data_IF_232965607483
#
_entry.id   IF_232965607483
#
_cell.length_a   1.000
_cell.length_b   1.000
_cell.length_c   1.000
_cell.angle_alpha   90.00
_cell.angle_beta   90.00
_cell.angle_gamma   90.00
#
_symmetry.space_group_name_H-M   'P 1'
#
loop_
_entity.id
_entity.type
_entity.pdbx_description
1 polymer ?
#
# COMPACT_ATOMS: atom_id res chain seq x y z
N UNK A 1 29.96 1.66 -20.47
CA UNK A 1 28.96 2.58 -19.85
C UNK A 1 27.46 1.85 -19.82
N UNK A 2 26.53 1.73 -18.69
CA UNK A 2 25.57 1.60 -18.63
C UNK A 2 24.39 2.69 -19.27
N UNK A 3 23.71 2.42 -20.21
CA UNK A 3 22.94 3.63 -21.08
C UNK A 3 22.39 3.72 -19.48
N UNK A 4 22.01 5.28 -20.00
CA UNK A 4 21.09 6.08 -19.23
C UNK A 4 19.34 5.34 -19.01
N UNK A 5 19.30 4.47 -19.88
CA UNK A 5 17.79 3.68 -20.23
C UNK A 5 18.11 3.11 -19.03
N UNK A 6 19.27 1.99 -19.52
CA UNK A 6 19.30 0.71 -18.53
C UNK A 6 19.46 0.93 -16.78
N UNK A 7 19.56 2.19 -16.30
CA UNK A 7 19.83 2.76 -14.54
C UNK A 7 18.24 3.02 -14.93
N UNK A 8 17.46 3.45 -15.45
CA UNK A 8 16.54 3.90 -15.32
C UNK A 8 15.00 2.84 -15.41
N UNK A 9 15.22 1.82 -16.16
CA UNK A 9 14.98 0.31 -16.27
C UNK A 9 15.37 -0.17 -15.04
N UNK A 10 16.36 -0.49 -14.20
CA UNK A 10 16.71 -1.13 -13.36
C UNK A 10 15.98 -0.21 -11.57
N UNK A 11 16.11 1.20 -11.85
CA UNK A 11 15.12 1.72 -10.93
C UNK A 11 13.75 1.29 -10.86
N UNK A 12 13.05 1.40 -11.95
CA UNK A 12 11.42 0.88 -12.32
C UNK A 12 11.49 -0.58 -11.45
N UNK A 13 12.18 -1.48 -12.22
CA UNK A 13 11.87 -3.23 -11.33
C UNK A 13 12.45 -2.62 -9.56
N UNK A 14 13.09 -2.12 -9.10
CA UNK A 14 13.00 -2.05 -7.72
C UNK A 14 12.01 -1.27 -7.16
N UNK A 15 11.14 -0.22 -7.45
CA UNK A 15 10.25 0.61 -7.36
C UNK A 15 9.47 -0.12 -7.32
N UNK A 16 8.96 -1.01 -8.33
CA UNK A 16 7.64 -2.07 -8.42
C UNK A 16 7.49 -2.89 -7.22
N UNK A 17 9.23 -4.09 -7.00
CA UNK A 17 9.29 -4.86 -6.13
C UNK A 17 8.37 -3.86 -4.80
N UNK A 18 8.78 -2.70 -4.63
CA UNK A 18 8.85 -2.04 -3.25
C UNK A 18 7.15 -1.38 -3.01
N UNK A 19 6.49 -1.60 -4.37
CA UNK A 19 5.32 -1.24 -4.50
C UNK A 19 4.53 -2.61 -4.24
N UNK A 20 5.02 -3.32 -4.95
CA UNK A 20 3.95 -4.56 -4.40
C UNK A 20 4.19 -5.63 -3.18
N UNK A 21 5.17 -5.18 -2.73
CA UNK A 21 5.65 -5.04 -1.08
C UNK A 21 4.42 -4.23 -0.15
N UNK A 22 4.91 -3.21 -0.59
CA UNK A 22 3.79 -2.78 0.62
C UNK A 22 2.19 -2.96 0.50
N UNK A 23 1.89 -3.21 -1.03
CA UNK A 23 0.27 -3.51 -0.84
C UNK A 23 0.53 -4.97 -0.39
N UNK A 24 1.15 -5.53 -0.64
CA UNK A 24 1.05 -7.04 0.07
C UNK A 24 0.72 -6.91 1.74
N UNK A 25 1.39 -6.20 2.29
CA UNK A 25 1.34 -5.79 4.22
C UNK A 25 0.28 -4.83 3.94
N UNK A 26 -0.29 -4.55 3.20
CA UNK A 26 -1.77 -3.74 3.61
C UNK A 26 -2.65 -4.68 3.75
N UNK A 27 -2.68 -5.60 2.21
CA UNK A 27 -3.75 -6.89 2.40
C UNK A 27 -3.70 -6.96 3.61
N UNK A 28 -2.68 -7.85 4.27
CA UNK A 28 -2.71 -8.58 5.46
C UNK A 28 -3.47 -7.41 6.73
N UNK A 29 -2.69 -6.26 6.81
CA UNK A 29 -3.66 -5.30 7.69
C UNK A 29 -5.53 -5.14 7.66
N UNK A 30 -5.78 -5.15 6.34
CA UNK A 30 -6.87 -5.21 5.61
C UNK A 30 -7.31 -6.01 6.65
N UNK A 31 -6.63 -7.15 6.22
CA UNK A 31 -7.44 -8.74 6.75
C UNK A 31 -7.81 -8.52 8.29
N UNK A 32 -6.38 -8.35 8.93
CA UNK A 32 -6.90 -8.40 10.44
C UNK A 32 -7.78 -6.72 10.92
N UNK A 33 -8.30 -5.98 10.05
CA UNK A 33 -9.02 -5.00 10.69
C UNK A 33 -10.39 -5.11 10.24
N UNK A 34 -11.00 -5.98 9.23
CA UNK A 34 -12.05 -7.04 8.99
C UNK A 34 -12.33 -8.08 9.74
N UNK A 35 -11.17 -8.43 10.43
CA UNK A 35 -11.65 -9.61 11.31
C UNK A 35 -11.88 -8.87 12.68
N UNK A 36 -11.23 -7.61 13.45
CA UNK A 36 -11.29 -6.82 14.63
C UNK A 36 -13.14 -6.58 14.24
N UNK A 37 -13.11 -5.06 13.35
CA UNK A 37 -14.84 -5.32 13.30
C UNK A 37 -15.56 -6.11 13.27
N UNK A 38 -15.54 -7.53 12.33
CA UNK A 38 -16.66 -8.85 12.85
C UNK A 38 -16.79 -8.89 13.96
N UNK A 39 -15.60 -9.71 15.07
CA UNK A 39 -15.42 -9.61 16.53
C UNK A 39 -16.40 -8.53 17.35
N UNK A 40 -16.44 -7.18 16.95
CA UNK A 40 -16.96 -6.03 17.56
C UNK A 40 -18.50 -6.50 17.18
N UNK A 41 -19.10 -6.40 16.08
CA UNK A 41 -19.81 -7.00 15.73
C UNK A 41 -20.91 -7.92 16.03
N UNK A 42 -19.83 -9.05 16.05
CA UNK A 42 -20.54 -9.80 16.96
C UNK A 42 -21.06 -9.44 18.48
N UNK A 43 -19.88 -8.97 18.89
CA UNK A 43 -20.50 -8.30 20.42
C UNK A 43 -21.32 -8.11 20.38
N UNK A 44 -21.62 -6.66 19.55
CA UNK A 44 -22.81 -5.84 19.56
C UNK A 44 -23.89 -6.70 19.40
N UNK A 45 -24.05 -7.92 18.42
CA UNK A 45 -25.13 -8.36 18.24
C UNK A 45 -25.54 -9.44 19.48
N UNK A 46 -24.61 -9.60 20.36
CA UNK A 46 -25.21 -10.65 21.67
C UNK A 46 -25.62 -9.29 22.71
N UNK A 47 -25.41 -8.03 22.54
CA UNK A 47 -25.57 -7.05 23.17
C UNK A 47 -27.18 -7.12 23.84
N UNK A 48 -27.59 -7.75 25.16
CA UNK A 48 -29.13 -7.37 25.76
C UNK A 48 -29.31 -6.81 25.91
N UNK A 49 -30.53 -6.16 26.81
CA UNK A 49 -30.65 -4.80 27.81
C UNK A 49 -30.19 -4.78 28.72
N UNK A 50 -29.93 -5.88 29.40
CA UNK A 50 -28.89 -6.19 30.76
C UNK A 50 -27.86 -7.01 30.81
N UNK A 51 -26.84 -6.09 29.77
CA UNK A 51 -25.60 -6.53 29.54
C UNK A 51 -24.28 -6.35 30.88
N UNK A 52 -24.01 -7.08 31.28
CA UNK A 52 -23.14 -6.74 32.36
C UNK A 52 -22.09 -5.34 31.94
N UNK A 53 -21.78 -4.96 33.11
CA UNK A 53 -20.45 -3.61 33.38
C UNK A 53 -19.36 -4.67 32.49
N UNK A 54 -19.25 -5.54 32.76
CA UNK A 54 -18.03 -6.13 32.23
C UNK A 54 -17.91 -6.65 30.50
N UNK A 55 -19.31 -7.12 30.19
CA UNK A 55 -19.48 -7.20 28.81
C UNK A 55 -19.48 -5.66 28.18
N UNK A 56 -20.12 -4.67 28.30
CA UNK A 56 -19.77 -3.10 27.87
C UNK A 56 -18.18 -3.38 28.10
N UNK A 57 -17.41 -3.16 29.03
CA UNK A 57 -16.05 -2.78 29.30
C UNK A 57 -15.04 -3.91 27.81
N UNK A 58 -15.48 -4.73 28.20
CA UNK A 58 -14.89 -5.59 26.45
C UNK A 58 -15.84 -4.98 25.22
N UNK A 59 -16.84 -4.50 25.31
CA UNK A 59 -17.11 -4.02 23.54
C UNK A 59 -16.31 -2.76 23.49
N UNK A 60 -16.31 -1.87 24.59
CA UNK A 60 -15.04 -0.40 24.64
C UNK A 60 -13.85 -0.76 24.32
N UNK A 61 -13.12 -1.88 24.66
CA UNK A 61 -12.15 -2.29 24.18
C UNK A 61 -12.23 -2.60 22.57
N UNK A 62 -12.88 -3.75 22.61
CA UNK A 62 -12.92 -4.19 20.77
C UNK A 62 -13.11 -3.17 19.81
N UNK A 63 -13.87 -2.05 20.70
CA UNK A 63 -14.02 -0.84 19.65
C UNK A 63 -12.85 0.47 19.62
N UNK A 64 -11.83 0.06 20.45
CA UNK A 64 -10.89 0.95 20.62
C UNK A 64 -9.82 0.19 19.65
N UNK A 65 -9.61 -1.10 19.61
CA UNK A 65 -9.07 -1.89 18.91
C UNK A 65 -9.29 -2.16 17.25
N UNK A 66 -10.51 -2.10 16.64
CA UNK A 66 -10.87 -1.64 15.88
C UNK A 66 -10.84 -0.57 15.23
N UNK A 67 -10.61 0.79 15.54
CA UNK A 67 -10.24 2.03 15.35
C UNK A 67 -8.36 2.32 15.18
N UNK A 68 -8.13 1.41 16.02
CA UNK A 68 -6.13 1.62 16.01
C UNK A 68 -6.29 0.37 14.59
N UNK A 69 -6.95 -0.54 14.58
CA UNK A 69 -6.48 -1.68 13.72
C UNK A 69 -7.03 -0.45 12.03
N UNK A 70 -8.25 0.22 12.09
CA UNK A 70 -8.38 0.75 10.96
C UNK A 70 -7.36 1.74 10.27
N UNK A 71 -6.77 2.86 11.62
CA UNK A 71 -5.91 3.54 11.29
C UNK A 71 -4.27 3.28 10.90
N UNK A 72 -4.18 1.77 11.15
CA UNK A 72 -2.94 1.41 10.49
C UNK A 72 -3.26 1.07 9.14
N UNK A 73 -4.39 0.47 8.81
CA UNK A 73 -4.96 0.92 7.19
C UNK A 73 -4.28 2.22 6.42
N UNK A 74 -5.09 2.96 7.21
CA UNK A 74 -4.77 3.81 6.55
C UNK A 74 -3.68 4.43 6.08
N UNK A 75 -2.66 4.83 7.33
CA UNK A 75 -1.53 4.86 7.37
C UNK A 75 -0.79 4.06 5.84
N UNK A 76 -1.12 2.66 6.10
CA UNK A 76 -0.49 1.78 5.03
C UNK A 76 -1.20 2.15 3.74
N UNK A 77 -2.41 2.76 3.49
CA UNK A 77 -2.65 3.36 2.18
C UNK A 77 -2.00 4.37 1.69
N UNK A 78 -1.37 5.30 2.59
CA UNK A 78 -0.71 6.39 2.27
C UNK A 78 0.67 6.39 1.57
N UNK A 79 1.31 4.70 2.70
CA UNK A 79 2.54 4.27 2.47
C UNK A 79 2.42 4.01 0.61
N UNK A 80 1.55 3.11 0.54
CA UNK A 80 1.17 2.33 -1.44
C UNK A 80 1.14 3.94 -2.26
N UNK A 81 0.52 4.41 -1.71
CA UNK A 81 -0.10 5.97 -2.96
C UNK A 81 1.47 6.31 -2.57
N UNK A 82 2.63 6.30 -1.82
CA UNK A 82 3.65 6.71 -1.84
C UNK A 82 4.62 5.89 -2.96
N UNK A 83 4.63 4.77 -2.83
CA UNK A 83 5.50 3.95 -3.36
C UNK A 83 4.75 3.85 -4.96
N UNK A 84 3.39 4.15 -5.07
CA UNK A 84 3.37 4.46 -6.25
C UNK A 84 3.61 6.08 -7.41
N UNK A 85 3.85 6.82 -6.28
CA UNK A 85 4.05 8.24 -7.09
C UNK A 85 5.21 7.70 -7.64
N UNK A 86 6.34 6.59 -7.04
CA UNK A 86 7.40 6.45 -7.89
C UNK A 86 7.30 5.89 -8.77
N UNK A 87 6.49 4.59 -8.96
CA UNK A 87 6.19 4.34 -10.22
C UNK A 87 6.16 5.23 -11.58
N UNK A 88 5.12 6.10 -10.96
CA UNK A 88 5.06 7.52 -12.21
C UNK A 88 5.96 8.21 -12.49
N UNK A 89 6.96 8.47 -11.33
CA UNK A 89 8.48 8.98 -12.03
C UNK A 89 8.92 7.88 -12.96
N UNK A 90 9.07 7.06 -12.36
CA UNK A 90 9.70 6.11 -13.59
C UNK A 90 9.40 5.70 -14.89
N UNK A 91 7.84 5.79 -15.09
CA UNK A 91 7.25 5.68 -16.30
C UNK A 91 7.64 7.27 -16.89
N UNK A 92 7.51 8.46 -16.27
CA UNK A 92 8.00 9.38 -16.74
C UNK A 92 9.20 9.58 -17.31
N UNK A 93 9.98 9.09 -16.65
CA UNK A 93 11.73 9.15 -16.94
C UNK A 93 11.76 8.28 -18.00
N UNK A 94 11.38 7.13 -18.43
CA UNK A 94 11.70 6.11 -19.16
C UNK A 94 11.59 6.47 -20.41
N UNK A 95 10.52 6.89 -20.93
CA UNK A 95 9.99 7.39 -22.21
C UNK A 95 11.35 8.87 -23.34
N UNK A 96 11.57 9.58 -22.05
CA UNK A 96 12.37 10.47 -22.92
C UNK A 96 13.73 9.83 -22.86
N UNK A 97 14.51 8.70 -21.87
CA UNK A 97 15.57 8.11 -22.01
C UNK A 97 15.07 7.05 -23.29
N UNK A 98 14.97 6.41 -23.46
CA UNK A 98 14.22 5.30 -24.44
C UNK A 98 14.11 6.73 -25.81
N UNK A 99 13.30 7.27 -25.99
CA UNK A 99 13.80 7.89 -27.60
C UNK A 99 15.02 8.71 -27.54
N UNK A 100 15.94 9.39 -26.64
CA UNK A 100 17.30 9.69 -26.68
C UNK A 100 18.12 8.34 -27.35
N UNK A 101 18.26 7.27 -27.10
CA UNK A 101 18.90 6.06 -27.58
C UNK A 101 18.34 5.62 -29.12
N UNK A 102 17.04 6.31 -29.37
CA UNK A 102 16.70 5.95 -30.98
C UNK A 102 17.16 7.29 -31.89
N UNK A 103 17.10 8.23 -31.05
CA UNK A 103 17.71 9.67 -31.68
C UNK A 103 19.54 9.07 -31.85
N UNK A 104 20.30 8.77 -30.80
CA UNK A 104 21.53 8.54 -30.88
C UNK A 104 21.93 7.26 -32.27
N UNK A 105 20.88 6.34 -32.29
CA UNK A 105 20.88 5.62 -33.22
C UNK A 105 20.90 5.80 -34.74
N UNK A 106 19.84 7.12 -34.44
CA UNK A 106 19.60 7.54 -36.20
C UNK A 106 20.91 8.67 -36.52
N UNK A 107 21.68 9.41 -35.69
CA UNK A 107 22.83 10.44 -35.21
C UNK A 107 23.70 9.68 -35.80
N UNK A 108 24.41 8.31 -35.33
CA UNK A 108 25.16 7.27 -35.57
C UNK A 108 25.24 6.54 -36.74
N UNK A 109 24.24 6.65 -37.95
CA UNK A 109 23.88 5.86 -39.02
C UNK A 109 23.84 6.65 -40.37
N UNK A 110 24.63 7.91 -39.86
CA UNK A 110 24.96 9.06 -41.11
C UNK A 110 26.55 9.20 -40.92
#
# INVERSE_FOLDING_TARGET
>A
MVSELSREIRKLEVRFEDYMKAEHESVELVKECVRTFRELMKGLEKRGKTSSSEEIEKLLRLRSDALESLGRVLKSEGNIEHEKSHLFESYGTLLPCLEKEFENLKSNSI
#
